data_IF_005149630112
#
_entry.id   IF_005149630112
#
_cell.length_a   1.000
_cell.length_b   1.000
_cell.length_c   1.000
_cell.angle_alpha   90.00
_cell.angle_beta   90.00
_cell.angle_gamma   90.00
#
_symmetry.space_group_name_H-M   'P 1'
#
loop_
_entity.id
_entity.type
_entity.pdbx_description
1 polymer ?
#
# COMPACT_ATOMS: atom_id res chain seq x y z
N UNK A 1 -7.40 18.35 0.33
CA UNK A 1 -7.79 17.35 0.74
C UNK A 1 -6.52 17.30 1.17
N UNK A 2 -6.34 16.28 2.21
CA UNK A 2 -5.18 15.73 3.32
C UNK A 2 -5.90 14.68 3.74
N UNK A 3 -4.61 13.93 3.43
CA UNK A 3 -4.44 12.63 4.38
C UNK A 3 -3.29 12.99 6.13
N UNK A 4 -4.21 12.11 6.66
CA UNK A 4 -3.56 12.44 8.53
C UNK A 4 -2.66 11.70 8.69
N UNK A 5 -3.02 10.48 8.72
CA UNK A 5 -2.89 8.91 9.26
C UNK A 5 -3.08 7.41 8.71
N UNK A 6 -2.13 6.67 9.12
CA UNK A 6 -3.32 5.08 8.58
C UNK A 6 -3.11 4.45 9.38
N UNK A 7 -3.93 3.90 9.90
CA UNK A 7 -3.67 2.21 10.96
C UNK A 7 -3.32 1.06 10.05
N UNK A 8 -2.55 0.27 9.98
CA UNK A 8 -1.99 -0.91 10.08
C UNK A 8 -2.44 -2.04 10.97
N UNK A 9 -3.19 -3.04 10.77
CA UNK A 9 -3.54 -3.68 12.51
C UNK A 9 -3.56 -2.87 12.79
N UNK A 10 -3.46 -3.11 14.54
CA UNK A 10 -3.57 -1.82 15.27
C UNK A 10 -3.20 -0.82 16.04
N UNK A 11 -2.02 -0.21 15.01
CA UNK A 11 -0.84 0.55 15.22
C UNK A 11 -1.62 1.82 13.93
N UNK A 12 -1.54 3.20 14.60
CA UNK A 12 -1.19 4.11 13.73
C UNK A 12 -0.38 4.95 13.62
N UNK A 13 -0.09 4.96 12.61
CA UNK A 13 1.21 5.55 12.29
C UNK A 13 0.88 6.86 11.38
N UNK A 14 1.61 7.60 11.48
CA UNK A 14 2.06 9.15 10.86
C UNK A 14 2.63 8.57 9.45
N UNK A 15 1.92 8.85 8.42
CA UNK A 15 2.99 8.69 7.03
C UNK A 15 3.28 9.93 6.67
N UNK A 16 4.90 9.79 6.23
CA UNK A 16 5.56 10.96 5.25
C UNK A 16 6.28 10.73 4.40
N UNK A 17 6.47 11.32 3.26
CA UNK A 17 7.33 11.29 2.36
C UNK A 17 8.94 10.48 2.56
N UNK A 18 8.53 9.72 1.66
CA UNK A 18 10.32 8.72 1.88
C UNK A 18 10.71 7.72 2.92
N UNK A 19 9.41 7.87 3.96
CA UNK A 19 9.95 7.34 5.11
C UNK A 19 8.86 6.04 4.72
N UNK A 20 9.13 5.09 4.50
CA UNK A 20 8.23 4.13 4.02
C UNK A 20 7.80 3.04 4.71
N UNK A 21 6.55 3.08 5.17
CA UNK A 21 5.96 2.10 6.25
C UNK A 21 5.91 0.09 5.73
N UNK A 22 6.46 -0.51 6.52
CA UNK A 22 6.57 -1.81 5.90
C UNK A 22 5.27 -2.75 5.98
N UNK A 23 4.36 -2.92 4.74
CA UNK A 23 2.93 -3.57 4.76
C UNK A 23 3.64 -4.88 3.94
N UNK A 24 2.45 -5.85 4.20
CA UNK A 24 2.59 -6.95 3.35
C UNK A 24 1.48 -7.12 2.16
N UNK A 25 1.46 -8.31 1.48
CA UNK A 25 -0.02 -8.83 0.83
C UNK A 25 -1.20 -9.55 1.73
N UNK A 26 -2.48 -9.17 1.63
CA UNK A 26 -3.22 -9.64 2.94
C UNK A 26 -3.64 -8.40 3.24
N UNK A 27 -2.55 -7.65 4.34
CA UNK A 27 -2.97 -6.85 5.30
C UNK A 27 -4.30 -5.51 4.50
N UNK A 28 -4.84 -5.02 5.54
CA UNK A 28 -5.77 -4.05 5.53
C UNK A 28 -5.51 -2.78 6.14
N UNK A 29 -5.37 -1.52 5.15
CA UNK A 29 -4.83 -0.28 5.82
C UNK A 29 -5.95 0.48 5.83
N UNK A 30 -6.20 1.11 7.06
CA UNK A 30 -7.28 2.06 7.09
C UNK A 30 -6.73 3.89 6.56
N UNK A 31 -7.18 4.22 5.80
CA UNK A 31 -6.57 5.76 5.72
C UNK A 31 -7.66 6.79 6.17
N UNK A 32 -6.62 7.77 7.04
CA UNK A 32 -7.52 8.71 7.48
C UNK A 32 -7.16 10.04 6.71
N UNK A 33 -8.40 10.49 6.10
CA UNK A 33 -8.37 11.80 5.45
C UNK A 33 -9.57 13.26 5.86
N UNK A 34 -8.92 14.00 5.42
CA UNK A 34 -9.92 15.34 5.74
C UNK A 34 -9.96 16.42 4.64
N UNK A 35 -10.90 17.00 4.08
CA UNK A 35 -11.44 17.83 3.51
C UNK A 35 -12.36 18.99 3.88
N UNK A 36 -12.10 20.23 3.32
CA UNK A 36 -12.82 20.73 3.39
C UNK A 36 -14.17 20.97 2.44
N UNK A 37 -15.78 21.22 2.38
CA UNK A 37 -16.63 21.23 1.51
C UNK A 37 -17.74 22.36 1.57
N UNK A 38 -18.78 22.63 0.69
CA UNK A 38 -19.53 23.84 0.64
C UNK A 38 -20.28 22.94 -0.31
N UNK A 39 -21.66 22.28 -0.33
CA UNK A 39 -22.21 21.71 -1.14
C UNK A 39 -23.97 22.33 -1.21
N UNK A 40 -24.62 23.09 -1.97
CA UNK A 40 -26.12 23.55 -1.97
C UNK A 40 -27.30 22.50 -1.61
N UNK A 41 -27.07 21.63 -1.48
CA UNK A 41 -28.18 20.26 -1.39
C UNK A 41 -26.83 19.05 -0.98
N UNK A 42 -27.70 17.70 -0.11
CA UNK A 42 -27.21 16.67 -0.05
C UNK A 42 -26.78 16.57 -1.36
N UNK A 43 -25.41 15.61 -1.41
CA UNK A 43 -24.60 14.87 -2.54
C UNK A 43 -23.79 14.06 -1.83
N UNK A 44 -24.39 12.81 -3.15
CA UNK A 44 -23.18 11.89 -3.05
C UNK A 44 -22.17 11.68 -3.63
N UNK A 45 -20.63 11.58 -3.28
CA UNK A 45 -19.58 11.61 -3.94
C UNK A 45 -18.29 10.54 -3.77
N UNK A 46 -18.06 10.45 -4.92
CA UNK A 46 -17.45 9.30 -5.44
C UNK A 46 -16.00 9.36 -4.35
N UNK A 47 -15.03 8.64 -3.83
CA UNK A 47 -13.73 8.79 -3.27
C UNK A 47 -13.11 7.62 -2.97
N UNK A 48 -12.12 7.44 -3.83
CA UNK A 48 -10.87 6.52 -4.40
C UNK A 48 -10.12 6.11 -3.52
N UNK A 49 -9.04 5.23 -2.70
CA UNK A 49 -8.18 5.45 -2.15
C UNK A 49 -7.00 4.39 -2.99
N UNK A 50 -6.05 4.64 -3.45
CA UNK A 50 -5.40 3.42 -3.95
C UNK A 50 -4.00 3.57 -3.92
N UNK A 51 -3.08 2.66 -3.59
CA UNK A 51 -1.58 2.43 -3.50
C UNK A 51 -1.12 3.08 -5.37
N UNK A 52 -0.34 3.63 -5.50
CA UNK A 52 0.59 3.64 -7.06
C UNK A 52 1.94 4.13 -7.04
N UNK A 53 2.46 3.59 -8.00
CA UNK A 53 3.91 3.93 -8.10
C UNK A 53 3.83 4.76 -9.57
N UNK A 54 4.80 5.11 -9.62
CA UNK A 54 4.88 6.28 -10.98
C UNK A 54 6.24 6.55 -11.43
N UNK A 55 6.33 5.27 -11.93
CA UNK A 55 7.40 4.92 -13.05
C UNK A 55 7.45 6.07 -14.14
N UNK A 56 8.52 6.53 -14.64
CA UNK A 56 8.74 7.88 -15.24
C UNK A 56 7.53 8.95 -15.51
N UNK A 57 7.52 9.31 -14.31
CA UNK A 57 6.32 10.40 -13.78
C UNK A 57 4.64 10.19 -13.80
N UNK A 58 4.06 8.87 -14.28
CA UNK A 58 3.09 8.64 -14.76
C UNK A 58 2.53 7.32 -13.87
N UNK A 59 1.17 8.38 -13.10
CA UNK A 59 0.59 7.57 -12.03
C UNK A 59 -0.37 6.13 -12.47
N UNK A 60 0.55 5.11 -11.80
CA UNK A 60 0.19 4.26 -12.35
C UNK A 60 -0.68 3.49 -10.54
N UNK A 61 -1.81 3.35 -10.80
CA UNK A 61 -3.03 3.05 -9.29
C UNK A 61 -2.95 1.29 -9.37
N UNK A 62 -2.47 0.61 -8.47
CA UNK A 62 -2.33 -0.59 -8.18
C UNK A 62 -3.85 -0.91 -7.77
N UNK A 63 -4.51 -1.32 -9.17
CA UNK A 63 -6.38 -1.87 -8.94
C UNK A 63 -6.66 -3.10 -8.11
N UNK A 64 -5.28 -4.06 -7.87
CA UNK A 64 -5.08 -4.96 -6.77
C UNK A 64 -5.10 -4.29 -4.88
N UNK A 65 -4.76 -2.89 -4.83
CA UNK A 65 -4.56 -2.26 -3.79
C UNK A 65 -5.32 -1.08 -3.81
N UNK A 66 -6.58 -1.01 -4.43
CA UNK A 66 -7.71 -0.09 -4.60
C UNK A 66 -8.99 -0.05 -4.01
N UNK A 67 -9.49 0.80 -3.17
CA UNK A 67 -10.61 0.92 -2.88
C UNK A 67 -11.91 2.26 -3.37
N UNK A 68 -12.85 1.90 -3.69
CA UNK A 68 -13.90 3.18 -4.65
C UNK A 68 -14.92 2.62 -3.93
N UNK A 69 -15.36 3.83 -3.28
CA UNK A 69 -16.43 4.23 -2.00
C UNK A 69 -17.31 5.61 -2.75
N UNK A 70 -18.65 5.90 -2.17
CA UNK A 70 -19.33 7.06 -2.19
C UNK A 70 -19.72 7.33 -0.57
N UNK A 71 -19.25 8.48 -0.97
CA UNK A 71 -19.56 9.11 1.00
C UNK A 71 -20.72 9.95 0.50
N UNK A 72 -21.43 10.36 1.98
CA UNK A 72 -22.66 11.46 1.27
C UNK A 72 -22.15 12.81 2.59
N UNK A 73 -22.20 13.92 1.51
CA UNK A 73 -22.32 15.50 2.12
C UNK A 73 -23.62 16.26 2.54
N UNK A 74 -23.40 15.95 3.38
CA UNK A 74 -24.83 17.10 4.00
C UNK A 74 -24.84 18.12 3.57
N UNK A 75 -26.03 18.74 3.26
CA UNK A 75 -26.03 20.11 3.00
C UNK A 75 -25.35 21.39 3.86
N UNK A 76 -24.68 22.09 3.28
CA UNK A 76 -24.17 23.47 4.12
C UNK A 76 -23.83 24.67 3.69
N UNK A 77 -24.42 25.92 3.86
CA UNK A 77 -23.84 27.12 3.03
C UNK A 77 -22.24 27.57 3.82
N UNK A 78 -22.06 27.25 4.51
CA UNK A 78 -20.64 27.64 5.07
C UNK A 78 -19.84 26.29 4.77
N UNK A 79 -18.29 26.71 4.68
CA UNK A 79 -17.24 25.66 4.46
C UNK A 79 -17.03 25.12 5.97
N UNK A 80 -17.13 23.46 5.48
CA UNK A 80 -17.10 22.47 6.67
C UNK A 80 -16.24 21.25 6.64
N UNK A 81 -15.42 21.18 7.90
CA UNK A 81 -14.46 19.82 7.39
C UNK A 81 -15.43 18.84 7.28
N UNK A 82 -14.94 18.21 6.41
CA UNK A 82 -15.03 16.59 6.62
C UNK A 82 -13.55 15.46 6.85
N UNK A 83 -14.20 14.99 7.90
CA UNK A 83 -13.38 14.15 8.29
C UNK A 83 -13.53 12.60 8.09
N UNK A 84 -13.06 11.63 7.27
CA UNK A 84 -13.35 10.21 6.96
C UNK A 84 -12.35 9.23 6.84
N UNK A 85 -12.91 7.99 6.83
CA UNK A 85 -11.35 6.70 6.61
C UNK A 85 -11.84 6.26 5.64
N UNK A 86 -10.77 5.09 4.45
CA UNK A 86 -11.35 4.49 3.44
C UNK A 86 -10.05 3.48 3.79
N UNK A 87 -10.57 1.84 3.55
CA UNK A 87 -9.78 0.75 3.64
C UNK A 87 -9.02 0.36 2.77
N UNK A 88 -8.14 0.10 2.51
CA UNK A 88 -7.37 -0.17 1.60
C UNK A 88 -6.72 -1.87 2.18
N UNK A 89 -7.66 -2.73 0.72
CA UNK A 89 -7.30 -4.36 1.01
C UNK A 89 -6.37 -3.93 0.18
N UNK A 90 -4.97 -4.65 0.37
CA UNK A 90 -3.35 -4.86 0.08
C UNK A 90 -3.64 -6.62 -0.93
N UNK A 91 -4.12 -6.36 -1.88
CA UNK A 91 -4.19 -7.87 -2.53
C UNK A 91 -2.84 -7.75 -3.44
N UNK A 92 -2.53 -8.94 -4.29
CA UNK A 92 -1.34 -9.08 -5.23
C UNK A 92 -0.65 -8.11 -6.00
N UNK A 93 -0.26 -7.51 -5.34
CA UNK A 93 1.05 -6.35 -5.81
C UNK A 93 2.34 -6.96 -5.86
N UNK A 94 3.45 -6.02 -7.12
CA UNK A 94 4.90 -6.26 -6.70
C UNK A 94 5.25 -5.95 -5.65
N UNK A 95 6.58 -6.39 -5.27
CA UNK A 95 7.47 -5.70 -3.88
C UNK A 95 7.73 -4.24 -4.55
N UNK A 96 7.85 -3.63 -3.04
CA UNK A 96 8.40 -2.09 -3.66
C UNK A 96 8.00 -1.20 -3.31
N UNK A 97 8.41 -0.11 -3.31
CA UNK A 97 7.69 0.85 -2.75
C UNK A 97 6.95 2.33 -3.54
N UNK A 98 6.04 2.39 -3.02
CA UNK A 98 4.45 3.26 -3.08
C UNK A 98 4.08 4.02 -2.77
N UNK A 99 3.44 4.85 -3.33
CA UNK A 99 2.43 6.31 -2.74
C UNK A 99 1.58 5.69 -2.52
N UNK A 100 0.47 6.43 -1.64
CA UNK A 100 -0.43 6.44 -1.61
C UNK A 100 -1.11 7.59 -1.94
N UNK A 101 -2.78 7.16 -2.70
CA UNK A 101 -3.46 8.79 -3.21
C UNK A 101 -4.23 8.43 -2.47
N UNK A 102 -5.66 9.83 -2.04
CA UNK A 102 -7.29 9.63 -1.62
C UNK A 102 -7.54 10.47 -2.56
N UNK A 103 -8.52 10.30 -3.11
CA UNK A 103 -9.27 11.60 -4.58
C UNK A 103 -10.73 11.51 -4.23
N UNK A 104 -11.33 12.41 -4.50
CA UNK A 104 -12.29 12.54 -5.07
C UNK A 104 -12.91 12.87 -6.50
N UNK A 105 -12.68 12.11 -7.38
CA UNK A 105 -12.95 11.80 -9.03
C UNK A 105 -13.65 13.19 -9.40
N UNK A 106 -14.42 13.33 -9.22
CA UNK A 106 -16.06 14.19 -9.47
C UNK A 106 -15.31 15.71 -9.78
N UNK A 107 -14.19 15.92 -8.58
CA UNK A 107 -14.11 17.44 -8.22
C UNK A 107 -12.68 18.08 -8.28
N UNK A 108 -11.74 17.10 -8.77
CA UNK A 108 -10.50 17.03 -9.77
C UNK A 108 -9.38 17.57 -7.88
N UNK A 109 -9.77 16.53 -6.87
CA UNK A 109 -9.14 17.14 -5.66
C UNK A 109 -8.49 15.85 -5.31
N UNK A 110 -7.55 16.15 -4.91
CA UNK A 110 -6.76 14.23 -4.05
C UNK A 110 -5.72 14.98 -3.31
N UNK A 111 -4.82 13.96 -2.41
CA UNK A 111 -4.04 13.84 -1.74
C UNK A 111 -3.19 12.74 -2.08
N UNK A 112 -1.88 13.54 -2.06
CA UNK A 112 -0.74 12.13 -2.19
C UNK A 112 0.38 12.24 -1.06
N UNK A 113 0.72 10.85 -1.01
CA UNK A 113 2.01 11.15 -0.03
C UNK A 113 2.89 9.64 -1.11
N UNK A 114 4.10 10.31 -1.02
CA UNK A 114 5.20 9.71 -2.07
C UNK A 114 5.74 8.75 -1.59
N UNK A 115 5.72 7.49 -1.59
CA UNK A 115 6.89 6.35 -1.05
C UNK A 115 7.19 6.43 0.08
N UNK A 116 5.45 6.42 0.67
CA UNK A 116 5.40 6.34 2.20
C UNK A 116 5.19 4.50 2.42
N UNK A 117 5.03 3.92 1.66
CA UNK A 117 4.59 2.30 2.11
C UNK A 117 5.52 1.03 1.42
N UNK A 118 6.12 0.48 1.66
CA UNK A 118 7.30 -0.39 1.22
C UNK A 118 6.47 -1.61 1.26
N UNK A 119 5.97 -2.45 0.18
CA UNK A 119 5.39 -4.18 0.24
C UNK A 119 6.67 -4.93 0.45
N UNK A 120 6.77 -5.28 1.39
CA UNK A 120 8.39 -6.56 1.27
C UNK A 120 7.68 -7.68 0.61
N UNK A 121 9.07 -8.19 -0.36
CA UNK A 121 9.11 -9.40 -1.12
C UNK A 121 8.93 -10.68 -0.21
N UNK A 122 7.56 -11.36 -0.71
CA UNK A 122 7.53 -12.80 -0.40
C UNK A 122 8.62 -13.51 -0.74
N UNK A 123 9.42 -13.99 0.42
CA UNK A 123 10.62 -14.81 -0.43
C UNK A 123 10.20 -15.78 -0.85
N UNK A 124 10.68 -16.40 -2.58
CA UNK A 124 10.40 -16.91 -3.15
C UNK A 124 10.76 -18.75 -2.75
N UNK A 125 9.76 -19.61 -3.15
CA UNK A 125 10.29 -21.05 -2.50
C UNK A 125 11.66 -21.23 -2.76
N UNK A 126 11.84 -20.84 -3.79
CA UNK A 126 13.64 -20.56 -4.56
C UNK A 126 14.49 -20.25 -3.64
N UNK A 127 14.12 -19.17 -2.95
CA UNK A 127 15.01 -18.80 -1.78
C UNK A 127 15.42 -19.58 -0.27
N UNK A 128 13.80 -19.93 -0.09
CA UNK A 128 13.98 -21.42 1.02
C UNK A 128 15.00 -22.66 0.12
N UNK A 129 15.10 -22.78 -0.70
CA UNK A 129 15.45 -24.01 -1.17
C UNK A 129 17.33 -24.16 -1.49
N UNK A 130 17.47 -23.20 -1.55
CA UNK A 130 19.36 -22.63 -1.86
C UNK A 130 20.10 -23.04 -0.53
N UNK A 131 19.85 -22.62 0.57
CA UNK A 131 20.56 -23.43 1.66
C UNK A 131 20.26 -25.31 1.30
N UNK A 132 19.38 -25.49 1.31
CA UNK A 132 19.17 -27.20 1.29
C UNK A 132 19.81 -27.99 0.25
N UNK A 133 19.58 -27.12 -1.30
CA UNK A 133 20.59 -27.86 -1.59
C UNK A 133 22.17 -27.98 -1.12
N UNK A 134 22.44 -26.74 -1.15
CA UNK A 134 24.22 -26.64 -0.70
C UNK A 134 23.90 -27.63 0.43
N UNK A 135 23.61 -28.20 1.43
CA UNK A 135 23.10 -29.17 2.03
C UNK A 135 23.36 -30.11 1.53
N UNK A 136 22.86 -30.69 0.28
CA UNK A 136 22.71 -31.55 0.29
C UNK A 136 23.62 -31.65 -0.93
N UNK A 137 24.32 -30.91 -1.55
CA UNK A 137 25.72 -31.03 -2.27
C UNK A 137 27.32 -31.28 -1.33
N UNK A 138 27.16 -30.68 -0.28
CA UNK A 138 28.48 -30.83 0.88
C UNK A 138 27.79 -32.75 1.20
N UNK A 139 27.18 -33.02 1.66
CA UNK A 139 26.64 -34.75 2.26
C UNK A 139 27.07 -35.76 0.74
N UNK A 140 27.01 -35.18 -0.38
CA UNK A 140 27.26 -36.07 -1.60
C UNK A 140 28.81 -35.81 -1.83
N UNK A 141 29.40 -34.78 -1.57
CA UNK A 141 30.57 -34.97 -1.21
C UNK A 141 31.90 -35.03 -0.97
N UNK A 142 31.88 -35.27 0.68
CA UNK A 142 32.20 -35.80 1.83
C UNK A 142 32.67 -37.53 1.16
N UNK A 143 31.70 -38.24 1.06
CA UNK A 143 31.92 -39.47 0.61
C UNK A 143 32.87 -39.85 -0.68
N UNK A 144 33.25 -38.99 -0.93
CA UNK A 144 33.73 -39.35 -2.96
C UNK A 144 35.33 -38.36 -2.72
N UNK A 145 35.50 -37.71 -1.64
CA UNK A 145 36.68 -36.61 -0.70
C UNK A 145 38.07 -37.91 -0.30
N UNK A 146 37.07 -39.26 0.38
CA UNK A 146 37.29 -39.96 1.53
C UNK A 146 38.39 -41.20 0.58
N UNK A 147 37.34 -41.53 -0.81
CA UNK A 147 38.04 -42.57 -1.78
C UNK A 147 39.15 -42.28 -2.11
N UNK A 148 39.76 -40.83 -2.46
CA UNK A 148 40.81 -40.35 -3.22
C UNK A 148 42.13 -41.04 -2.43
N UNK A 149 42.11 -41.44 -0.94
CA UNK A 149 43.40 -41.19 -0.32
C UNK A 149 43.63 -42.17 -0.09
N UNK A 150 43.11 -43.90 -0.55
CA UNK A 150 43.07 -45.24 -0.16
C UNK A 150 44.30 -45.72 -0.94
#
# INVERSE_FOLDING_TARGET
>A
MQITQALVGNVLYPLAEGQPLPIVAGDVIKVFYVFSYKVPEKTDVRIWASLYDAPLGWLNRKEAAQTKETITLEMTPEWKPYEGEIDIAIGSIGSGIYGLIVELPDYDTEARIDACLEVAAVPGIFDMLVPLLVLGLMVFLIPKLKEGFG
#
